data_IF_575720427007
#
_entry.id   IF_575720427007
#
_cell.length_a   1.000
_cell.length_b   1.000
_cell.length_c   1.000
_cell.angle_alpha   90.00
_cell.angle_beta   90.00
_cell.angle_gamma   90.00
#
_symmetry.space_group_name_H-M   'P 1'
#
loop_
_entity.id
_entity.type
_entity.pdbx_description
1 polymer ?
#
# COMPACT_ATOMS: atom_id res chain seq x y z
N UNK A 1 -26.17 -28.64 65.06
CA UNK A 1 -27.67 -28.30 64.68
C UNK A 1 -27.96 -27.07 64.52
N UNK A 2 -28.04 -26.31 63.26
CA UNK A 2 -29.22 -25.47 62.71
C UNK A 2 -28.60 -24.12 63.15
N UNK A 3 -27.94 -22.65 62.13
CA UNK A 3 -28.54 -22.31 60.80
C UNK A 3 -27.15 -21.65 60.59
N UNK A 4 -26.51 -20.88 59.53
CA UNK A 4 -27.74 -20.11 58.40
C UNK A 4 -26.82 -20.10 57.27
N UNK A 5 -27.74 -20.27 55.95
CA UNK A 5 -27.07 -20.35 54.70
C UNK A 5 -27.39 -18.64 54.05
N UNK A 6 -27.21 -17.61 53.89
CA UNK A 6 -26.98 -17.01 52.80
C UNK A 6 -25.76 -16.04 52.18
N UNK A 7 -25.37 -15.72 50.67
CA UNK A 7 -23.99 -15.15 50.31
C UNK A 7 -24.15 -13.54 49.89
N UNK A 8 -23.03 -12.79 50.48
CA UNK A 8 -22.55 -11.70 50.28
C UNK A 8 -22.17 -11.84 48.92
N UNK A 9 -23.15 -11.57 47.93
CA UNK A 9 -22.40 -10.86 46.80
C UNK A 9 -21.77 -9.81 46.54
N UNK A 10 -20.59 -9.84 46.08
CA UNK A 10 -19.55 -8.75 45.95
C UNK A 10 -18.57 -8.83 44.76
N UNK A 11 -19.76 -7.74 43.52
CA UNK A 11 -19.30 -8.10 42.18
C UNK A 11 -18.13 -6.64 42.37
N UNK A 12 -16.77 -7.48 42.28
CA UNK A 12 -15.39 -6.67 41.91
C UNK A 12 -15.56 -6.22 40.38
N UNK A 13 -15.74 -4.69 40.28
CA UNK A 13 -16.11 -4.03 39.15
C UNK A 13 -14.62 -4.40 38.27
N UNK A 14 -14.98 -5.07 36.93
CA UNK A 14 -13.54 -4.52 35.51
C UNK A 14 -14.35 -2.84 35.53
N UNK A 15 -13.30 -2.54 35.94
CA UNK A 15 -12.81 -1.54 35.44
C UNK A 15 -11.44 -1.53 34.21
N UNK A 16 -11.68 -1.96 33.37
CA UNK A 16 -10.75 -1.91 32.06
C UNK A 16 -11.00 -0.58 31.59
N UNK A 17 -9.82 0.46 32.30
CA UNK A 17 -9.80 1.92 31.74
C UNK A 17 -9.36 1.75 30.34
N UNK A 18 -10.47 1.66 29.43
CA UNK A 18 -10.03 1.88 27.91
C UNK A 18 -9.39 3.16 28.33
N UNK A 19 -8.43 3.13 28.37
CA UNK A 19 -7.98 5.06 27.68
C UNK A 19 -8.22 5.19 26.36
N UNK A 20 -8.98 5.34 25.89
CA UNK A 20 -9.16 5.14 24.43
C UNK A 20 -8.98 7.24 24.08
N UNK A 21 -7.75 7.47 24.05
CA UNK A 21 -7.59 8.60 23.06
C UNK A 21 -8.71 8.45 21.79
N UNK A 22 -9.95 8.61 21.93
CA UNK A 22 -11.08 9.03 21.06
C UNK A 22 -10.51 9.43 19.88
N UNK A 23 -9.52 9.31 18.79
CA UNK A 23 -9.30 10.16 17.51
C UNK A 23 -10.63 10.20 16.91
N UNK A 24 -10.33 11.64 16.43
CA UNK A 24 -11.34 12.70 15.84
C UNK A 24 -11.86 11.87 14.45
N UNK A 25 -13.15 12.18 14.07
CA UNK A 25 -13.34 11.56 12.71
C UNK A 25 -12.62 11.55 11.66
N UNK A 26 -12.30 12.89 11.46
CA UNK A 26 -10.96 13.39 10.45
C UNK A 26 -9.74 12.61 10.46
N UNK A 27 -9.82 12.46 12.28
CA UNK A 27 -8.10 11.61 11.84
C UNK A 27 -8.30 9.93 11.52
N UNK A 28 -9.53 9.54 11.82
CA UNK A 28 -10.14 8.35 11.49
C UNK A 28 -10.39 8.48 9.95
N UNK A 29 -10.34 9.12 9.51
CA UNK A 29 -10.56 9.03 8.00
C UNK A 29 -9.70 9.35 7.17
N UNK A 30 -8.47 9.88 7.84
CA UNK A 30 -6.90 10.04 7.61
C UNK A 30 -6.25 8.88 7.51
N UNK A 31 -6.52 7.96 9.05
CA UNK A 31 -6.17 6.76 8.57
C UNK A 31 -6.34 5.74 7.82
N UNK A 32 -7.34 5.48 7.59
CA UNK A 32 -8.51 4.55 6.71
C UNK A 32 -7.64 4.94 5.41
N UNK A 33 -7.77 6.01 5.23
CA UNK A 33 -6.87 6.54 4.13
C UNK A 33 -5.51 5.92 3.34
N UNK A 34 -4.70 6.31 4.76
CA UNK A 34 -3.79 6.00 4.78
C UNK A 34 -3.21 4.01 4.84
N UNK A 35 -4.26 3.16 5.62
CA UNK A 35 -4.39 2.30 5.09
C UNK A 35 -4.24 1.41 3.69
N UNK A 36 -5.55 2.10 3.48
CA UNK A 36 -6.07 2.23 1.89
C UNK A 36 -4.80 2.41 0.98
N UNK A 37 -3.67 3.22 1.05
CA UNK A 37 -2.84 3.73 0.40
C UNK A 37 -1.74 2.45 0.74
N UNK A 38 -0.88 2.17 1.60
CA UNK A 38 -0.37 1.12 2.53
C UNK A 38 -0.87 -0.28 1.95
N UNK A 39 -2.30 -0.86 1.48
CA UNK A 39 -2.44 -1.84 1.21
C UNK A 39 -2.54 -2.14 -0.34
N UNK A 40 -2.62 -0.85 -1.54
CA UNK A 40 -1.98 -1.37 -2.57
C UNK A 40 -0.97 -1.29 -2.60
N UNK A 41 -0.01 -0.43 -2.00
CA UNK A 41 1.62 -0.66 -2.41
C UNK A 41 1.89 -2.06 -1.51
N UNK A 42 1.59 -2.52 -0.62
CA UNK A 42 1.44 -4.07 0.03
C UNK A 42 1.01 -5.33 -1.36
N UNK A 43 -0.10 -4.94 -1.93
CA UNK A 43 -0.39 -5.83 -3.36
C UNK A 43 0.66 -6.09 -4.16
N UNK A 44 1.35 -4.88 -4.59
CA UNK A 44 2.35 -4.90 -5.84
C UNK A 44 3.77 -5.17 -4.96
N UNK A 45 3.86 -5.06 -4.34
CA UNK A 45 5.49 -4.99 -3.56
C UNK A 45 6.04 -6.16 -4.06
N UNK A 46 5.34 -7.59 -3.73
CA UNK A 46 5.90 -9.04 -3.90
C UNK A 46 6.01 -8.82 -5.78
N UNK A 47 5.37 -8.21 -6.12
CA UNK A 47 5.18 -8.33 -7.68
C UNK A 47 6.92 -7.58 -8.39
N UNK A 48 7.47 -7.09 -7.50
CA UNK A 48 8.50 -6.39 -7.92
C UNK A 48 9.56 -7.55 -8.45
N UNK A 49 9.55 -8.47 -7.62
CA UNK A 49 10.28 -9.94 -7.75
C UNK A 49 9.73 -10.59 -8.92
N UNK A 50 9.22 -10.69 -9.65
CA UNK A 50 8.04 -10.55 -10.85
C UNK A 50 8.77 -10.05 -12.02
N UNK A 51 8.77 -9.21 -12.22
CA UNK A 51 8.90 -8.48 -12.55
C UNK A 51 10.53 -8.13 -13.07
N UNK A 52 11.47 -8.23 -12.06
CA UNK A 52 13.09 -8.20 -12.42
C UNK A 52 12.82 -9.85 -13.17
N UNK A 53 12.24 -10.86 -12.77
CA UNK A 53 12.39 -12.71 -13.45
C UNK A 53 12.00 -11.86 -14.87
N UNK A 54 10.91 -11.52 -15.39
CA UNK A 54 10.20 -11.28 -16.60
C UNK A 54 11.07 -10.57 -17.49
N UNK A 55 12.01 -9.35 -16.56
CA UNK A 55 13.12 -8.67 -17.31
C UNK A 55 13.90 -9.15 -18.29
N UNK A 56 14.60 -10.83 -17.05
CA UNK A 56 15.72 -11.30 -18.01
C UNK A 56 15.29 -11.99 -18.38
N UNK A 57 14.10 -12.47 -18.21
CA UNK A 57 13.36 -13.73 -19.53
C UNK A 57 13.45 -12.93 -20.88
N UNK A 58 12.81 -11.65 -20.81
CA UNK A 58 12.60 -10.76 -22.20
C UNK A 58 13.95 -10.67 -22.84
N UNK A 59 15.14 -10.39 -21.92
CA UNK A 59 16.44 -9.93 -22.53
C UNK A 59 16.97 -10.98 -24.07
N UNK A 60 16.79 -12.15 -23.65
CA UNK A 60 17.56 -12.84 -24.81
C UNK A 60 16.57 -12.87 -26.14
N UNK A 61 15.21 -12.72 -25.93
CA UNK A 61 14.77 -12.60 -26.91
C UNK A 61 14.35 -11.19 -27.64
N UNK A 62 15.03 -10.38 -27.59
CA UNK A 62 15.17 -8.74 -28.25
C UNK A 62 16.02 -9.45 -29.81
N UNK A 63 15.14 -8.43 -30.45
CA UNK A 63 16.35 -8.92 -31.52
C UNK A 63 15.55 -7.59 -33.11
N UNK A 64 16.25 -7.29 -34.17
CA UNK A 64 15.27 -6.38 -35.20
C UNK A 64 14.41 -6.55 -35.16
N UNK A 65 13.74 -8.03 -35.51
CA UNK A 65 12.67 -8.34 -36.01
C UNK A 65 10.97 -7.61 -35.44
N UNK A 66 9.94 -7.70 -36.05
CA UNK A 66 8.55 -7.18 -35.67
C UNK A 66 8.54 -7.92 -34.28
N UNK A 67 8.88 -8.83 -33.82
CA UNK A 67 8.75 -9.81 -32.43
C UNK A 67 9.90 -9.58 -31.47
N UNK A 68 10.89 -9.41 -32.05
CA UNK A 68 12.36 -8.94 -31.29
C UNK A 68 11.45 -7.48 -30.68
N UNK A 69 11.36 -6.55 -31.16
CA UNK A 69 10.82 -5.01 -30.85
C UNK A 69 9.87 -5.12 -30.09
N UNK A 70 8.67 -6.26 -30.24
CA UNK A 70 7.87 -6.02 -28.81
C UNK A 70 8.54 -6.58 -28.05
N UNK A 71 9.11 -7.67 -27.62
CA UNK A 71 9.89 -8.23 -26.68
C UNK A 71 10.53 -6.70 -25.62
N UNK A 72 11.32 -6.16 -26.76
CA UNK A 72 12.02 -5.05 -26.51
C UNK A 72 11.10 -3.96 -25.58
N UNK A 73 9.94 -3.54 -25.96
CA UNK A 73 8.74 -2.58 -25.46
C UNK A 73 8.42 -3.48 -23.94
N UNK A 74 7.78 -4.45 -24.37
CA UNK A 74 7.64 -4.71 -23.09
C UNK A 74 8.78 -4.83 -21.71
N UNK A 75 9.45 -5.48 -22.20
CA UNK A 75 11.03 -5.47 -20.97
C UNK A 75 10.89 -3.33 -20.48
N UNK A 76 10.93 -2.80 -21.62
CA UNK A 76 10.96 -1.34 -21.20
C UNK A 76 9.79 -0.93 -20.14
N UNK A 77 8.65 -1.61 -20.37
CA UNK A 77 7.26 -1.18 -19.72
C UNK A 77 7.31 -2.10 -18.14
N UNK A 78 8.55 -2.77 -17.97
CA UNK A 78 7.95 -3.71 -17.26
C UNK A 78 9.49 -2.81 -16.13
N UNK A 79 10.49 -2.33 -16.78
CA UNK A 79 11.46 -1.35 -16.26
C UNK A 79 11.13 0.08 -15.67
N UNK A 80 10.15 1.07 -16.34
CA UNK A 80 9.64 1.66 -16.53
C UNK A 80 8.03 1.73 -14.98
N UNK A 81 7.71 0.58 -14.86
CA UNK A 81 6.91 0.25 -13.80
C UNK A 81 7.51 0.03 -12.55
N UNK A 82 8.68 -0.38 -13.00
CA UNK A 82 9.78 -1.18 -11.19
C UNK A 82 10.19 0.18 -11.03
N UNK A 83 10.55 1.35 -11.61
CA UNK A 83 11.34 2.69 -11.80
C UNK A 83 9.76 3.59 -11.08
N UNK A 84 9.22 3.88 -11.10
CA UNK A 84 8.00 4.16 -10.99
C UNK A 84 7.44 3.52 -9.24
N UNK A 85 7.41 2.41 -9.34
CA UNK A 85 7.36 2.14 -7.74
C UNK A 85 8.31 2.67 -7.28
N UNK A 86 10.05 2.39 -7.53
CA UNK A 86 10.67 3.13 -6.32
C UNK A 86 10.89 4.42 -5.90
N UNK A 87 10.23 5.54 -7.26
CA UNK A 87 10.57 6.51 -6.71
C UNK A 87 8.99 7.31 -6.35
N UNK A 88 8.27 6.53 -6.51
CA UNK A 88 6.72 6.74 -5.51
C UNK A 88 7.00 6.14 -4.34
N UNK A 89 7.86 4.93 -4.08
CA UNK A 89 8.30 4.48 -2.21
C UNK A 89 9.05 5.60 -1.77
N UNK A 90 10.03 6.52 -2.51
CA UNK A 90 11.03 7.22 -1.89
C UNK A 90 10.57 8.79 -1.93
N UNK A 91 9.26 8.85 -2.64
CA UNK A 91 8.41 10.20 -2.28
C UNK A 91 7.59 10.19 -0.99
N UNK A 92 6.86 9.04 -1.49
CA UNK A 92 5.82 8.84 0.05
C UNK A 92 6.45 8.46 1.02
N UNK A 93 7.85 8.29 1.34
CA UNK A 93 8.58 8.21 2.69
C UNK A 93 8.80 9.64 3.28
N UNK A 94 9.31 10.35 1.95
CA UNK A 94 9.41 12.05 2.08
C UNK A 94 8.47 12.77 2.77
N UNK A 95 7.46 12.22 2.24
CA UNK A 95 5.97 12.81 2.34
C UNK A 95 5.17 12.65 3.39
N UNK A 96 5.25 11.34 3.99
CA UNK A 96 4.86 11.13 5.50
C UNK A 96 5.79 9.66 5.85
N UNK A 97 6.87 10.69 6.65
CA UNK A 97 7.75 9.95 7.52
C UNK A 97 7.35 9.52 8.51
N UNK A 98 7.92 7.91 8.43
CA UNK A 98 7.52 7.29 10.08
C UNK A 98 7.57 7.63 11.30
N UNK A 99 6.80 8.07 12.22
CA UNK A 99 6.60 8.10 13.12
C UNK A 99 6.17 10.56 13.45
N UNK A 100 5.94 10.58 12.18
CA UNK A 100 5.16 11.93 12.41
C UNK A 100 3.61 11.77 13.01
N UNK A 101 3.45 12.55 13.82
CA UNK A 101 1.80 12.70 13.88
C UNK A 101 0.88 13.08 12.97
N UNK A 102 0.26 12.97 12.32
CA UNK A 102 -0.71 13.67 11.97
C UNK A 102 -2.15 13.52 12.61
N UNK A 103 -2.35 15.31 12.73
CA UNK A 103 -3.13 15.09 14.23
C UNK A 103 -3.95 16.53 13.79
N UNK A 104 -5.20 16.10 14.08
CA UNK A 104 -6.17 18.04 14.20
C UNK A 104 -6.25 18.58 14.60
N UNK A 105 -5.00 18.79 15.93
CA UNK A 105 -4.66 19.43 16.78
C UNK A 105 -3.62 20.76 15.62
N UNK A 106 -3.14 20.67 14.68
CA UNK A 106 -3.30 21.71 13.68
C UNK A 106 -3.66 21.81 12.32
N UNK A 107 -5.00 21.95 12.38
CA UNK A 107 -6.35 21.69 10.75
C UNK A 107 -5.75 22.27 10.02
N UNK A 108 -4.90 23.63 9.48
CA UNK A 108 -4.34 24.05 8.45
C UNK A 108 -3.41 22.91 7.57
N UNK A 109 -2.00 22.28 8.61
CA UNK A 109 -1.07 21.17 8.38
C UNK A 109 -1.82 19.92 7.88
N UNK A 110 -3.52 19.39 9.07
CA UNK A 110 -4.28 18.49 8.44
C UNK A 110 -4.48 18.17 7.62
N UNK A 111 -5.17 19.21 6.95
CA UNK A 111 -5.54 19.56 6.00
C UNK A 111 -4.69 19.13 4.12
N UNK A 112 -3.61 20.24 4.65
CA UNK A 112 -2.80 19.90 3.71
C UNK A 112 -2.11 18.47 3.80
N UNK A 113 -2.41 17.84 4.32
CA UNK A 113 -1.70 16.27 4.39
C UNK A 113 -2.70 15.15 3.82
N UNK A 114 -4.01 15.57 4.57
CA UNK A 114 -5.27 14.92 3.84
C UNK A 114 -5.32 15.22 2.48
N UNK A 115 -5.20 15.80 1.57
CA UNK A 115 -5.41 16.60 0.57
C UNK A 115 -4.03 15.90 -0.29
N UNK A 116 -2.67 15.50 0.18
CA UNK A 116 -1.49 14.96 -0.17
C UNK A 116 -1.65 13.68 -0.29
N UNK A 117 -2.28 13.08 0.90
CA UNK A 117 -2.92 11.71 0.92
C UNK A 117 -3.60 11.17 -0.07
N UNK A 118 -4.70 12.11 -0.48
CA UNK A 118 -5.42 11.94 -1.58
C UNK A 118 -4.98 11.99 -2.96
N UNK A 119 -4.04 12.45 -3.33
CA UNK A 119 -3.20 12.83 -4.50
C UNK A 119 -2.31 10.98 -4.43
N UNK A 120 -2.12 10.78 -3.23
CA UNK A 120 -1.07 9.79 -3.02
C UNK A 120 -1.88 8.44 -3.83
N UNK A 121 -3.46 8.25 -3.18
CA UNK A 121 -4.52 6.91 -3.37
C UNK A 121 -4.41 7.08 -5.03
N UNK A 122 -4.15 7.82 -5.84
CA UNK A 122 -4.66 7.78 -6.99
C UNK A 122 -3.39 7.54 -7.61
N UNK A 123 -2.14 8.25 -7.33
CA UNK A 123 -1.06 7.96 -7.55
C UNK A 123 -0.73 6.38 -7.66
N UNK A 124 -0.56 5.80 -6.46
CA UNK A 124 -0.61 4.35 -5.93
C UNK A 124 -1.15 3.33 -7.00
N UNK A 125 -2.72 3.25 -7.06
CA UNK A 125 -3.80 2.69 -7.71
C UNK A 125 -3.44 3.34 -9.17
N UNK A 126 -2.84 3.92 -10.06
CA UNK A 126 -2.45 3.96 -11.21
C UNK A 126 -0.99 2.90 -11.25
N UNK A 127 0.24 3.48 -10.43
CA UNK A 127 1.50 2.64 -9.93
C UNK A 127 0.53 1.17 -10.22
N UNK A 128 0.00 0.47 -9.42
CA UNK A 128 -0.75 -0.54 -9.38
C UNK A 128 -1.52 -1.04 -10.87
N UNK A 129 -1.90 0.15 -11.70
CA UNK A 129 -2.49 -0.98 -13.13
C UNK A 129 -1.37 -0.93 -13.86
N UNK A 130 -0.23 -0.23 -14.19
CA UNK A 130 0.85 -0.11 -14.26
C UNK A 130 1.63 -1.34 -14.57
N UNK A 131 1.79 -1.50 -13.22
CA UNK A 131 2.44 -3.28 -12.73
C UNK A 131 1.93 -4.25 -13.36
N UNK A 132 0.36 -4.06 -12.93
CA UNK A 132 -0.11 -5.50 -13.28
C UNK A 132 -0.27 -5.51 -15.34
N UNK A 133 -0.54 -4.57 -15.40
CA UNK A 133 -0.74 -4.43 -17.16
C UNK A 133 1.22 -5.18 -17.40
N UNK A 134 1.98 -4.43 -17.19
CA UNK A 134 3.10 -4.79 -17.70
C UNK A 134 3.61 -5.97 -17.41
N UNK A 135 3.72 -6.72 -16.39
CA UNK A 135 3.01 -8.40 -15.98
C UNK A 135 2.52 -8.83 -17.06
N UNK A 136 1.18 -8.78 -17.47
CA UNK A 136 0.32 -9.46 -17.88
C UNK A 136 0.85 -9.22 -19.07
N UNK A 137 1.29 -8.16 -20.06
CA UNK A 137 1.44 -8.04 -21.32
C UNK A 137 3.04 -9.11 -21.63
N UNK A 138 3.64 -9.04 -20.69
CA UNK A 138 5.44 -9.93 -21.04
C UNK A 138 4.77 -11.08 -20.87
N UNK A 139 3.83 -11.84 -20.27
CA UNK A 139 3.64 -13.09 -20.00
C UNK A 139 3.45 -13.69 -20.93
N UNK A 140 2.06 -12.75 -21.48
CA UNK A 140 1.26 -13.20 -23.09
C UNK A 140 2.47 -13.05 -24.22
N UNK A 141 3.39 -12.66 -24.02
CA UNK A 141 4.38 -12.72 -24.75
C UNK A 141 5.60 -13.38 -24.82
N UNK A 142 5.83 -14.03 -23.75
CA UNK A 142 6.32 -15.27 -23.56
C UNK A 142 5.73 -16.54 -23.74
N UNK A 143 4.28 -16.39 -23.04
CA UNK A 143 3.82 -17.74 -23.84
C UNK A 143 3.23 -17.90 -25.41
N UNK A 144 3.47 -16.92 -26.20
CA UNK A 144 3.86 -17.47 -27.47
C UNK A 144 4.97 -18.04 -28.07
N UNK A 145 5.66 -17.74 -27.24
CA UNK A 145 7.37 -17.41 -28.05
C UNK A 145 7.62 -18.62 -28.12
#
# INVERSE_FOLDING_TARGET
MKKLFIPIFTIITSIMIFSCNQLSKEEQEFDALMQKVIDVHDEVMPKMSTMSSLIKDLEPKIDTTTTGKSYANAQKDLKDSYDFMMDWMSDFSTKFPHGEENTAKDMEKFIAKMKMLQEEEVEVNKLRDQINSSINNAKKLLEKS
#
